data_IF_856679697527
#
_entry.id   IF_856679697527
#
_cell.length_a   1.000
_cell.length_b   1.000
_cell.length_c   1.000
_cell.angle_alpha   90.00
_cell.angle_beta   90.00
_cell.angle_gamma   90.00
#
_symmetry.space_group_name_H-M   'P 1'
#
loop_
_entity.id
_entity.type
_entity.pdbx_description
1 polymer ?
#
# COMPACT_ATOMS: atom_id res chain seq x y z
N UNK A 1 -9.29 -4.70 20.91
CA UNK A 1 -7.98 -3.88 21.17
C UNK A 1 -7.68 -2.88 20.07
N UNK A 2 -8.08 -1.39 19.88
CA UNK A 2 -7.90 -0.69 19.04
C UNK A 2 -6.57 -0.37 18.30
N UNK A 3 -5.79 -0.31 17.55
CA UNK A 3 -4.94 -0.09 16.54
C UNK A 3 -5.16 1.26 15.80
N UNK A 4 -5.71 2.38 16.86
CA UNK A 4 -5.76 3.73 15.35
C UNK A 4 -4.96 4.01 14.38
N UNK A 5 -5.38 3.57 13.28
CA UNK A 5 -4.97 3.78 11.91
C UNK A 5 -3.77 4.99 11.68
N UNK A 6 -2.22 4.64 11.38
CA UNK A 6 -1.70 5.88 11.30
C UNK A 6 -2.48 6.58 10.71
N UNK A 7 -3.06 8.07 11.24
CA UNK A 7 -3.53 9.45 10.89
C UNK A 7 -2.04 10.22 10.34
N UNK A 8 -1.49 10.10 10.09
CA UNK A 8 -0.31 10.55 9.51
C UNK A 8 0.19 11.30 7.86
N UNK A 9 0.69 11.87 8.16
CA UNK A 9 1.07 12.55 6.28
C UNK A 9 1.59 11.48 5.28
N UNK A 10 2.37 9.83 6.01
CA UNK A 10 2.58 8.70 5.16
C UNK A 10 1.63 8.27 4.82
N UNK A 11 0.80 8.13 5.69
CA UNK A 11 -0.87 7.26 5.07
C UNK A 11 -0.98 7.55 4.42
N UNK A 12 -1.55 9.26 4.42
CA UNK A 12 -2.38 9.91 2.81
C UNK A 12 -1.72 10.09 1.80
N UNK A 13 0.49 10.21 1.77
CA UNK A 13 0.69 10.39 0.51
C UNK A 13 0.58 8.73 0.09
N UNK A 14 0.57 7.40 1.00
CA UNK A 14 0.14 6.12 0.32
C UNK A 14 -1.32 6.32 -0.51
N UNK A 15 -2.04 6.50 0.55
CA UNK A 15 -3.57 6.52 0.00
C UNK A 15 -3.58 7.18 -1.33
N UNK A 16 -2.96 8.32 -1.91
CA UNK A 16 -2.96 9.17 -2.75
C UNK A 16 -2.23 8.51 -3.37
N UNK A 17 -1.40 7.94 -4.03
CA UNK A 17 -0.53 7.19 -4.79
C UNK A 17 -1.44 5.82 -4.67
N UNK A 18 -1.88 4.90 -4.26
CA UNK A 18 -2.91 4.07 -4.54
C UNK A 18 -4.08 3.87 -5.68
N UNK A 19 -4.71 5.39 -4.91
CA UNK A 19 -5.46 5.94 -5.83
C UNK A 19 -5.19 6.14 -7.22
N UNK A 20 -4.09 7.17 -7.83
CA UNK A 20 -3.66 7.16 -8.65
C UNK A 20 -3.28 5.69 -9.94
N UNK A 21 -2.36 5.15 -9.21
CA UNK A 21 -2.08 3.74 -9.30
C UNK A 21 -2.79 2.70 -9.69
N UNK A 22 -4.44 2.77 -9.12
CA UNK A 22 -5.20 2.30 -9.42
C UNK A 22 -6.22 2.42 -10.93
N UNK A 23 -6.19 3.94 -11.30
CA UNK A 23 -6.69 4.89 -12.20
C UNK A 23 -5.82 4.50 -13.17
N UNK A 24 -4.82 4.43 -13.35
CA UNK A 24 -3.97 4.97 -14.22
C UNK A 24 -2.40 3.92 -14.52
N UNK A 25 -2.44 3.27 -13.25
CA UNK A 25 -0.99 2.45 -13.58
C UNK A 25 0.09 3.62 -12.35
N UNK A 26 0.72 2.28 -12.13
CA UNK A 26 2.37 3.06 -10.84
C UNK A 26 3.11 3.88 -12.19
N UNK A 27 2.97 4.22 -13.38
CA UNK A 27 3.62 5.05 -14.48
C UNK A 27 3.35 6.50 -14.02
N UNK A 28 1.98 6.85 -13.74
CA UNK A 28 1.28 8.38 -13.61
C UNK A 28 1.75 8.60 -12.09
N UNK A 29 2.17 7.37 -11.50
CA UNK A 29 2.00 7.67 -9.24
C UNK A 29 3.36 8.52 -9.62
N UNK A 30 3.55 9.67 -10.33
CA UNK A 30 5.55 10.63 -10.02
C UNK A 30 4.95 11.21 -8.49
N UNK A 31 6.08 11.52 -8.15
CA UNK A 31 6.09 12.41 -7.00
C UNK A 31 5.44 14.15 -6.91
N UNK A 32 5.11 14.26 -7.78
CA UNK A 32 3.92 15.96 -8.09
C UNK A 32 2.70 15.26 -7.86
N UNK A 33 2.23 14.11 -8.97
CA UNK A 33 1.28 13.89 -8.72
C UNK A 33 0.56 13.63 -7.43
N UNK A 34 1.49 12.37 -6.54
CA UNK A 34 1.04 12.00 -5.58
C UNK A 34 0.90 13.59 -4.50
N UNK A 35 2.05 14.09 -4.61
CA UNK A 35 2.13 15.06 -3.45
C UNK A 35 0.68 16.80 -3.93
N UNK A 36 0.49 16.87 -5.18
CA UNK A 36 -0.44 17.00 -5.37
C UNK A 36 -1.90 16.49 -4.85
N UNK A 37 -2.11 14.96 -5.28
CA UNK A 37 -3.49 14.53 -4.80
C UNK A 37 -3.56 14.45 -3.09
N UNK A 38 -2.37 14.10 -2.35
CA UNK A 38 -1.98 14.11 -1.11
C UNK A 38 -2.23 15.73 -0.35
N UNK A 39 -2.26 16.61 -1.31
CA UNK A 39 -2.41 17.70 -0.67
C UNK A 39 -0.89 18.21 0.39
N UNK A 40 -0.24 17.68 -0.05
CA UNK A 40 1.49 18.30 0.48
C UNK A 40 2.38 18.49 -0.12
N UNK A 41 3.48 19.24 0.52
CA UNK A 41 4.51 19.56 -0.34
C UNK A 41 5.66 18.64 -0.94
N UNK A 42 5.57 18.98 -1.76
CA UNK A 42 6.82 17.90 -2.71
C UNK A 42 8.00 17.52 -1.41
N UNK A 43 8.41 18.78 -0.88
CA UNK A 43 9.47 18.66 -0.20
C UNK A 43 8.98 17.78 1.25
N UNK A 44 7.87 17.79 1.41
CA UNK A 44 7.64 17.25 2.67
C UNK A 44 7.06 15.67 2.22
N UNK A 45 6.91 15.40 1.21
CA UNK A 45 7.23 13.95 0.33
C UNK A 45 8.10 13.07 0.87
N UNK A 46 8.90 14.05 0.17
CA UNK A 46 10.65 13.38 -0.12
C UNK A 46 11.16 13.42 1.29
N UNK A 47 10.92 13.94 2.52
CA UNK A 47 11.44 13.33 3.94
C UNK A 47 10.65 12.01 4.08
N UNK A 48 9.28 11.86 3.48
CA UNK A 48 8.89 9.87 4.01
C UNK A 48 9.44 9.33 3.03
N UNK A 49 9.04 9.92 1.48
CA UNK A 49 9.66 8.43 0.70
C UNK A 49 10.46 9.59 -0.16
N UNK A 50 11.49 8.68 -0.76
CA UNK A 50 12.55 9.19 -1.78
C UNK A 50 11.96 9.28 -3.24
N UNK A 51 11.12 8.47 -3.60
CA UNK A 51 10.88 8.18 -5.12
C UNK A 51 9.35 7.65 -5.18
N UNK A 52 8.85 7.49 -5.96
CA UNK A 52 7.42 6.23 -6.34
C UNK A 52 7.70 4.93 -5.99
N UNK A 53 8.86 4.27 -6.11
CA UNK A 53 9.53 3.33 -5.27
C UNK A 53 9.63 2.88 -4.56
N UNK A 54 9.72 3.73 -3.40
CA UNK A 54 9.89 3.76 -2.04
C UNK A 54 8.44 3.24 -1.89
N UNK A 55 7.44 4.24 -2.17
CA UNK A 55 5.78 4.30 -1.88
C UNK A 55 5.75 2.79 -2.80
N UNK A 56 5.47 2.66 -3.62
CA UNK A 56 4.99 1.72 -4.05
C UNK A 56 5.98 -0.01 -3.22
N UNK A 57 7.07 0.06 -2.60
CA UNK A 57 7.77 -1.03 -1.95
C UNK A 57 6.94 -0.81 -0.35
N UNK A 58 6.68 0.39 0.20
CA UNK A 58 5.78 0.72 1.58
C UNK A 58 4.82 -0.01 1.28
N UNK A 59 4.20 -0.49 0.14
CA UNK A 59 2.75 -0.75 -0.08
C UNK A 59 2.61 -2.07 -0.05
N UNK A 60 4.03 -2.88 -0.82
CA UNK A 60 4.22 -4.13 -0.87
C UNK A 60 4.09 -5.11 0.45
N UNK A 61 5.08 -4.32 0.99
CA UNK A 61 5.55 -4.81 2.27
C UNK A 61 4.51 -4.82 2.87
N UNK A 62 3.05 -4.17 3.35
CA UNK A 62 2.34 -3.83 3.88
C UNK A 62 1.31 -4.75 3.57
N UNK A 63 1.09 -5.36 1.97
CA UNK A 63 0.44 -6.41 1.66
C UNK A 63 1.19 -7.41 2.22
N UNK A 64 2.02 -7.73 2.07
CA UNK A 64 2.84 -8.90 2.27
C UNK A 64 2.81 -9.42 3.88
N UNK A 65 2.96 -8.33 4.81
CA UNK A 65 2.58 -8.93 6.38
C UNK A 65 1.00 -9.08 6.27
N UNK A 66 0.22 -8.01 5.38
CA UNK A 66 -1.12 -8.49 6.15
C UNK A 66 -1.30 -10.55 5.38
N UNK A 67 -0.66 -10.72 4.57
CA UNK A 67 -1.09 -11.90 3.86
C UNK A 67 -0.08 -13.11 4.62
N UNK A 68 1.11 -12.89 5.34
CA UNK A 68 1.81 -13.61 6.38
C UNK A 68 1.23 -13.30 7.83
N UNK A 69 0.48 -12.52 8.12
CA UNK A 69 -0.04 -12.57 9.49
C UNK A 69 -0.93 -13.92 9.66
N UNK A 70 -1.34 -14.17 11.02
CA UNK A 70 -1.97 -14.98 11.04
C UNK A 70 -3.51 -15.09 10.80
N UNK A 71 -4.05 -15.67 10.48
CA UNK A 71 -5.96 -15.87 9.51
C UNK A 71 -6.83 -15.30 10.70
N UNK A 72 -7.41 -14.58 10.31
CA UNK A 72 -8.76 -14.27 11.15
C UNK A 72 -9.40 -15.47 11.75
N UNK A 73 -9.49 -15.80 12.93
CA UNK A 73 -10.67 -16.10 13.84
C UNK A 73 -12.05 -17.03 12.64
N UNK A 74 -11.88 -17.94 12.06
CA UNK A 74 -12.94 -18.63 11.38
C UNK A 74 -12.84 -18.51 9.82
N UNK A 75 -11.03 -18.15 9.41
CA UNK A 75 -10.89 -18.10 8.06
C UNK A 75 -10.71 -19.49 7.69
N UNK A 76 -11.70 -20.28 6.51
CA UNK A 76 -11.81 -21.49 6.20
C UNK A 76 -10.66 -21.67 4.78
N UNK A 77 -9.62 -21.71 4.76
CA UNK A 77 -8.47 -21.97 3.38
C UNK A 77 -9.32 -22.62 2.55
N UNK A 78 -9.38 -22.43 0.90
CA UNK A 78 -10.15 -23.32 0.09
C UNK A 78 -9.80 -24.54 -0.17
N UNK A 79 -10.63 -25.38 -0.24
CA UNK A 79 -10.45 -26.58 -0.56
C UNK A 79 -9.68 -26.98 -1.68
N UNK A 80 -8.05 -27.79 -1.42
CA UNK A 80 -7.11 -27.36 -2.48
C UNK A 80 -7.65 -28.22 -3.98
N UNK A 81 -7.61 -27.79 -5.00
CA UNK A 81 -8.07 -28.23 -6.17
C UNK A 81 -7.84 -29.68 -6.09
N UNK A 82 -9.02 -30.78 -6.66
CA UNK A 82 -8.59 -32.11 -6.98
C UNK A 82 -7.50 -32.29 -8.17
N UNK A 83 -6.34 -32.24 -7.77
CA UNK A 83 -5.60 -32.30 -9.24
C UNK A 83 -3.90 -32.27 -9.08
N UNK A 84 -3.38 -31.34 -8.12
CA UNK A 84 -1.99 -31.26 -7.71
C UNK A 84 -1.73 -32.06 -7.07
N UNK A 85 -1.14 -33.46 -7.64
CA UNK A 85 -0.17 -34.16 -7.39
C UNK A 85 1.39 -33.76 -7.16
N UNK A 86 1.88 -34.06 -5.80
CA UNK A 86 3.10 -33.40 -5.46
C UNK A 86 4.25 -33.77 -6.13
#
# INVERSE_FOLDING_TARGET
MATKAKTGVQDRILKAALAIAGEEGWASAGLSAVAARAKVPVSELRRHFRDTDAIADAWFRVGLDAMLAPPPRGFSPAPRPRGWKS
#
